data_IF_362562780910
#
_entry.id   IF_362562780910
#
_cell.length_a   1.000
_cell.length_b   1.000
_cell.length_c   1.000
_cell.angle_alpha   90.00
_cell.angle_beta   90.00
_cell.angle_gamma   90.00
#
_symmetry.space_group_name_H-M   'P 1'
#
loop_
_entity.id
_entity.type
_entity.pdbx_description
1 polymer ?
#
# COMPACT_ATOMS: atom_id res chain seq x y z
N UNK A 1 -1.86 -14.58 -2.00
CA UNK A 1 -1.19 -13.48 -0.74
C UNK A 1 -0.49 -12.28 -1.16
N UNK A 2 -0.28 -11.87 0.03
CA UNK A 2 0.43 -10.60 -0.04
C UNK A 2 1.34 -10.06 1.09
N UNK A 3 2.46 -9.89 0.96
CA UNK A 3 3.47 -9.32 2.20
C UNK A 3 4.23 -8.44 1.82
N UNK A 4 3.43 -7.21 3.00
CA UNK A 4 3.88 -5.94 2.60
C UNK A 4 4.61 -5.86 3.42
N UNK A 5 5.48 -4.84 3.09
CA UNK A 5 6.41 -3.65 3.93
C UNK A 5 6.57 -2.38 3.75
N UNK A 6 6.24 -1.68 4.84
CA UNK A 6 6.80 -0.21 4.84
C UNK A 6 7.40 0.42 5.57
N UNK A 7 8.51 0.84 4.59
CA UNK A 7 9.82 1.91 5.54
C UNK A 7 9.23 2.96 5.38
N UNK A 8 9.18 4.14 6.75
CA UNK A 8 9.34 5.20 6.54
C UNK A 8 10.57 6.00 6.66
N UNK A 9 10.86 7.15 5.69
CA UNK A 9 12.30 7.23 5.55
C UNK A 9 11.89 8.67 6.06
N UNK A 10 12.74 8.84 7.15
CA UNK A 10 13.43 10.02 7.85
C UNK A 10 14.70 10.55 7.36
N UNK A 11 14.97 11.24 6.12
CA UNK A 11 15.92 12.10 5.96
C UNK A 11 15.07 13.60 5.53
N UNK A 12 16.15 14.09 5.24
CA UNK A 12 16.10 15.72 5.34
C UNK A 12 15.50 16.26 3.68
N UNK A 13 14.15 16.83 3.36
CA UNK A 13 13.96 16.50 2.23
C UNK A 13 13.25 15.50 1.45
N UNK A 14 12.67 14.36 2.50
CA UNK A 14 12.36 13.34 2.25
C UNK A 14 10.93 13.28 2.80
N UNK A 15 10.68 14.02 3.72
CA UNK A 15 9.53 14.19 4.46
C UNK A 15 8.25 13.41 3.81
N UNK A 16 7.93 12.64 4.80
CA UNK A 16 6.37 12.06 4.41
C UNK A 16 6.47 11.51 3.54
N UNK A 17 7.77 10.80 3.37
CA UNK A 17 7.77 9.47 2.33
C UNK A 17 7.87 8.69 2.62
N UNK A 18 7.55 7.35 2.41
CA UNK A 18 7.66 5.55 2.43
C UNK A 18 7.78 5.50 1.33
N UNK A 19 8.92 4.08 1.74
CA UNK A 19 9.27 2.89 0.62
C UNK A 19 8.58 1.80 1.06
N UNK A 20 7.49 1.52 0.06
CA UNK A 20 7.15 0.27 0.31
C UNK A 20 7.68 -0.86 -0.42
N UNK A 21 7.59 -2.18 0.03
CA UNK A 21 8.06 -3.51 -1.17
C UNK A 21 6.79 -4.26 -0.59
N UNK A 22 5.70 -4.64 -1.93
CA UNK A 22 4.93 -6.13 -1.64
C UNK A 22 5.51 -7.07 -2.43
N UNK A 23 5.59 -8.03 -2.00
CA UNK A 23 5.42 -9.12 -2.40
C UNK A 23 4.22 -10.33 -2.38
N UNK A 24 3.72 -10.10 -3.79
CA UNK A 24 2.20 -10.37 -4.25
C UNK A 24 2.66 -12.63 -4.75
N UNK A 25 1.71 -12.91 -4.19
CA UNK A 25 2.08 -14.63 -4.85
C UNK A 25 0.26 -14.58 -5.44
N UNK A 26 0.47 -14.87 -6.47
CA UNK A 26 -0.73 -15.01 -7.76
C UNK A 26 -0.80 -16.86 -7.71
N UNK A 27 -2.13 -17.02 -7.78
CA UNK A 27 -2.39 -18.56 -7.83
C UNK A 27 -3.29 -18.34 -9.07
N UNK A 28 -3.16 -19.02 -10.21
CA UNK A 28 -3.28 -18.49 -11.56
C UNK A 28 -4.81 -19.63 -12.07
N UNK A 29 -5.28 -19.62 -12.49
CA UNK A 29 -6.31 -20.69 -13.04
C UNK A 29 -6.85 -19.96 -14.21
N UNK A 30 -5.96 -20.08 -15.23
CA UNK A 30 -6.82 -19.68 -16.70
C UNK A 30 -7.75 -21.02 -16.66
N UNK A 31 -9.00 -20.81 -17.56
CA UNK A 31 -10.18 -21.36 -17.81
C UNK A 31 -10.04 -22.87 -19.04
N UNK A 32 -8.92 -22.26 -19.86
CA UNK A 32 -8.52 -23.44 -20.57
C UNK A 32 -7.11 -22.75 -21.03
N UNK A 33 -6.06 -23.72 -21.93
CA UNK A 33 -5.09 -23.38 -22.62
C UNK A 33 -4.67 -22.46 -23.71
N UNK A 34 -6.04 -21.92 -23.69
CA UNK A 34 -6.62 -21.44 -25.18
C UNK A 34 -6.60 -19.78 -25.01
N UNK A 35 -6.62 -19.57 -23.82
CA UNK A 35 -7.20 -18.00 -22.73
C UNK A 35 -6.42 -18.46 -21.31
N UNK A 36 -5.05 -18.19 -21.82
CA UNK A 36 -4.12 -17.53 -21.26
C UNK A 36 -3.72 -16.49 -20.37
N UNK A 37 -3.77 -16.00 -19.01
CA UNK A 37 -3.03 -14.81 -18.75
C UNK A 37 -2.06 -14.04 -19.27
N UNK A 38 -1.97 -12.67 -19.98
CA UNK A 38 -0.70 -12.24 -20.26
C UNK A 38 -0.73 -10.77 -19.49
N UNK A 39 -0.84 -10.61 -18.65
CA UNK A 39 -1.57 -9.28 -17.65
C UNK A 39 -1.87 -9.52 -16.12
N UNK A 40 -0.63 -9.60 -15.62
CA UNK A 40 -1.20 -8.57 -14.52
C UNK A 40 -1.49 -7.28 -13.73
N UNK A 41 -1.98 -7.18 -13.11
CA UNK A 41 -2.08 -5.91 -12.15
C UNK A 41 -2.22 -6.36 -10.22
N UNK A 42 -1.88 -4.52 -10.08
CA UNK A 42 -1.84 -4.23 -8.93
C UNK A 42 -2.13 -2.59 -9.06
N UNK A 43 -3.78 -2.50 -8.46
CA UNK A 43 -4.54 -1.40 -7.72
C UNK A 43 -3.33 -0.69 -6.53
N UNK A 44 -3.03 0.76 -7.15
CA UNK A 44 -2.60 1.61 -6.32
C UNK A 44 -3.86 2.19 -5.45
N UNK A 45 -3.81 2.40 -3.63
CA UNK A 45 -4.99 2.96 -3.44
C UNK A 45 -5.35 4.50 -4.21
N UNK A 46 -6.30 5.32 -4.31
CA UNK A 46 -5.69 6.49 -4.48
C UNK A 46 -6.52 7.16 -2.98
N UNK A 47 -5.83 7.69 -2.52
CA UNK A 47 -5.51 8.20 -1.14
C UNK A 47 -5.36 9.70 -1.02
N UNK A 48 -6.53 10.18 -0.15
CA UNK A 48 -5.57 11.61 0.19
C UNK A 48 -5.91 12.09 1.79
N UNK A 49 -5.14 12.26 2.02
CA UNK A 49 -4.96 12.70 3.58
C UNK A 49 -5.02 14.17 3.70
N UNK A 50 -6.08 14.82 4.51
CA UNK A 50 -6.89 16.13 4.28
C UNK A 50 -6.36 16.64 2.96
N UNK A 51 -7.28 16.14 1.95
CA UNK A 51 -7.46 17.01 0.41
C UNK A 51 -5.51 16.82 -0.08
N UNK A 52 -4.77 16.37 0.58
CA UNK A 52 -3.48 16.47 0.17
C UNK A 52 -3.43 14.89 -0.29
N UNK A 53 -3.08 14.51 -1.80
CA UNK A 53 -3.33 13.41 -2.90
C UNK A 53 -1.74 12.75 -2.31
N UNK A 54 -1.75 11.37 -2.21
CA UNK A 54 -0.43 10.71 -1.76
C UNK A 54 -0.42 10.29 -3.15
N UNK A 55 0.99 10.32 -3.33
CA UNK A 55 1.61 10.35 -4.59
C UNK A 55 2.44 9.09 -4.54
N UNK A 56 2.39 7.90 -6.04
CA UNK A 56 3.47 7.17 -6.24
C UNK A 56 4.19 7.25 -7.12
N UNK A 57 5.51 6.50 -6.91
CA UNK A 57 6.84 6.31 -7.58
C UNK A 57 7.03 4.81 -7.82
N UNK A 58 6.60 4.00 -8.98
CA UNK A 58 7.10 2.76 -8.65
C UNK A 58 8.49 2.60 -9.12
N UNK A 59 9.31 1.68 -8.17
CA UNK A 59 10.87 2.27 -8.58
C UNK A 59 11.43 0.41 -9.59
N UNK A 60 10.48 -0.49 -8.93
CA UNK A 60 10.86 -1.75 -10.54
C UNK A 60 9.39 -3.10 -9.73
N UNK A 61 9.29 -3.85 -10.88
CA UNK A 61 8.75 -5.03 -10.97
C UNK A 61 10.24 -6.14 -11.40
N UNK A 62 9.74 -7.22 -10.09
CA UNK A 62 10.34 -8.27 -9.93
C UNK A 62 9.55 -9.55 -10.35
N UNK A 63 10.08 -10.71 -11.19
CA UNK A 63 9.35 -11.99 -10.88
C UNK A 63 10.26 -12.93 -9.93
N UNK A 64 10.55 -13.50 -8.99
CA UNK A 64 10.95 -14.42 -8.29
C UNK A 64 10.63 -16.16 -8.57
N UNK A 65 11.62 -16.52 -9.12
CA UNK A 65 11.38 -18.04 -9.60
C UNK A 65 11.08 -19.16 -7.92
N UNK A 66 10.60 -19.58 -8.16
CA UNK A 66 10.74 -21.14 -7.56
C UNK A 66 12.39 -21.22 -6.71
N UNK A 67 12.86 -21.29 -7.45
CA UNK A 67 14.63 -21.68 -7.67
C UNK A 67 15.61 -20.80 -7.06
N UNK A 68 14.94 -19.57 -6.57
CA UNK A 68 15.60 -18.47 -5.96
C UNK A 68 15.69 -17.14 -7.29
N UNK A 69 16.27 -17.92 -8.45
CA UNK A 69 16.34 -16.51 -9.34
C UNK A 69 15.29 -15.18 -9.66
N UNK A 70 15.94 -14.52 -9.74
CA UNK A 70 14.98 -13.22 -9.75
C UNK A 70 15.12 -12.09 -11.37
N UNK A 71 14.03 -12.31 -11.52
CA UNK A 71 13.73 -11.24 -13.24
C UNK A 71 13.93 -9.99 -12.75
N UNK A 72 14.28 -9.03 -13.08
CA UNK A 72 14.02 -7.40 -13.05
C UNK A 72 13.27 -7.32 -14.52
N UNK A 73 12.15 -6.64 -14.42
CA UNK A 73 11.07 -6.52 -15.85
C UNK A 73 11.34 -4.63 -15.80
N UNK A 74 11.15 -4.50 -17.37
CA UNK A 74 12.02 -3.14 -17.93
C UNK A 74 10.49 -2.51 -17.64
N UNK A 75 10.64 -0.75 -17.25
CA UNK A 75 9.47 0.20 -17.23
C UNK A 75 9.66 0.05 -18.87
N UNK A 76 8.11 -0.08 -19.45
CA UNK A 76 7.64 0.95 -20.57
C UNK A 76 7.04 2.17 -20.64
N UNK A 77 7.57 2.73 -21.42
CA UNK A 77 6.50 4.14 -22.02
C UNK A 77 4.91 3.66 -21.93
N UNK A 78 3.98 4.79 -21.19
CA UNK A 78 2.86 5.00 -20.83
C UNK A 78 2.28 4.59 -22.27
N UNK A 79 1.29 3.68 -21.73
CA UNK A 79 0.58 3.62 -23.37
C UNK A 79 -0.89 3.35 -22.68
N UNK A 80 -2.16 4.15 -23.35
CA UNK A 80 -3.14 4.45 -22.91
C UNK A 80 -4.29 3.63 -23.27
N UNK A 81 -4.85 2.65 -22.14
CA UNK A 81 -5.56 1.56 -22.41
C UNK A 81 -7.07 1.78 -23.69
N UNK A 82 -7.49 2.59 -23.88
CA UNK A 82 -8.53 3.30 -25.45
C UNK A 82 -7.58 2.85 -26.66
N UNK A 83 -6.43 3.30 -26.35
CA UNK A 83 -5.91 2.95 -27.96
C UNK A 83 -6.10 1.67 -28.52
N UNK A 84 -6.99 1.86 -30.00
CA UNK A 84 -7.17 1.06 -30.87
C UNK A 84 -5.78 -0.03 -31.18
N UNK A 85 -4.65 0.70 -30.71
CA UNK A 85 -3.32 -0.13 -31.04
C UNK A 85 -2.78 -0.46 -29.63
N UNK A 86 -3.53 -0.66 -28.51
CA UNK A 86 -3.21 -1.24 -27.42
C UNK A 86 -2.99 -2.78 -27.72
N UNK A 87 -4.54 -3.37 -28.59
CA UNK A 87 -4.12 -4.71 -29.09
C UNK A 87 -3.41 -5.33 -29.97
N UNK A 88 -2.95 -3.92 -30.86
CA UNK A 88 -1.61 -4.58 -31.53
C UNK A 88 -0.04 -4.42 -30.98
N UNK A 89 0.21 -3.96 -29.82
CA UNK A 89 0.91 -3.41 -29.40
C UNK A 89 1.40 -4.70 -28.29
N UNK A 90 0.26 -5.43 -27.91
CA UNK A 90 0.36 -5.79 -26.74
C UNK A 90 1.29 -7.30 -27.51
N UNK A 91 0.87 -7.22 -29.00
CA UNK A 91 2.22 -8.03 -29.52
C UNK A 91 3.95 -7.51 -29.26
N UNK A 92 3.98 -6.48 -29.02
CA UNK A 92 5.09 -5.38 -29.15
C UNK A 92 5.87 -5.50 -27.92
N UNK A 93 5.22 -5.64 -26.76
CA UNK A 93 5.61 -5.51 -25.21
C UNK A 93 5.26 -7.12 -24.84
N UNK A 94 6.42 -7.44 -25.66
CA UNK A 94 6.59 -8.95 -24.71
C UNK A 94 6.56 -9.33 -23.39
N UNK A 95 6.98 -10.46 -22.85
CA UNK A 95 6.50 -10.55 -21.29
C UNK A 95 8.22 -9.82 -20.65
N UNK A 96 8.22 -9.50 -19.29
CA UNK A 96 9.06 -8.41 -18.73
C UNK A 96 8.59 -7.09 -18.67
N UNK A 97 8.08 -6.68 -19.18
CA UNK A 97 7.80 -5.17 -18.91
C UNK A 97 6.53 -4.64 -18.17
N UNK A 98 6.82 -3.62 -17.71
CA UNK A 98 6.23 -2.91 -16.98
C UNK A 98 5.67 -1.76 -17.19
N UNK A 99 4.08 -1.39 -16.55
CA UNK A 99 4.07 0.09 -16.53
C UNK A 99 2.90 0.78 -15.04
N UNK A 100 3.52 2.00 -14.84
CA UNK A 100 2.79 2.28 -14.12
C UNK A 100 1.51 3.58 -14.56
N UNK A 101 0.41 3.26 -14.02
CA UNK A 101 -0.32 4.29 -15.14
C UNK A 101 -1.73 5.10 -14.02
N UNK A 102 -0.93 6.54 -14.04
CA UNK A 102 -1.69 7.39 -13.31
C UNK A 102 -3.24 7.95 -13.71
N UNK A 103 -3.60 7.00 -13.76
CA UNK A 103 -5.18 7.27 -14.40
C UNK A 103 -6.11 6.09 -14.05
N UNK A 104 -7.23 6.74 -14.52
CA UNK A 104 -8.31 5.20 -14.55
C UNK A 104 -8.38 4.49 -15.23
N UNK A 105 -7.84 2.92 -14.90
CA UNK A 105 -7.62 1.91 -15.92
C UNK A 105 -8.74 1.58 -16.91
N UNK A 106 -9.87 2.39 -16.48
CA UNK A 106 -11.48 1.98 -17.05
C UNK A 106 -12.11 3.44 -16.61
N UNK A 107 -12.52 4.61 -17.66
CA UNK A 107 -13.75 5.65 -16.99
C UNK A 107 -14.71 5.55 -16.87
N UNK A 108 -15.23 4.14 -16.89
CA UNK A 108 -16.71 4.06 -16.23
C UNK A 108 -16.46 3.58 -14.88
N UNK A 109 -15.04 2.69 -14.02
CA UNK A 109 -14.98 2.24 -12.99
C UNK A 109 -13.80 3.36 -12.15
N UNK A 110 -14.07 3.04 -11.07
CA UNK A 110 -13.35 4.06 -10.06
C UNK A 110 -11.98 4.06 -10.24
N UNK A 111 -11.14 5.17 -9.87
CA UNK A 111 -9.81 5.82 -10.43
C UNK A 111 -8.86 5.45 -9.32
N UNK A 112 -8.31 4.24 -9.73
CA UNK A 112 -6.67 3.19 -9.22
C UNK A 112 -6.41 3.58 -10.11
N UNK A 113 -4.91 4.38 -9.35
CA UNK A 113 -3.35 3.87 -9.79
C UNK A 113 -3.43 2.28 -10.31
N UNK A 114 -2.48 2.01 -11.12
CA UNK A 114 -2.20 0.58 -11.27
C UNK A 114 -1.02 0.39 -11.94
N UNK A 115 -0.32 -0.40 -11.20
CA UNK A 115 1.03 -1.36 -11.91
C UNK A 115 0.53 -2.69 -12.79
N UNK A 116 0.73 -2.62 -13.72
CA UNK A 116 0.39 -3.08 -14.80
C UNK A 116 2.02 -3.70 -15.18
N UNK A 117 1.92 -5.51 -15.71
CA UNK A 117 3.12 -6.18 -15.23
C UNK A 117 3.18 -7.54 -16.82
N UNK A 118 3.67 -7.45 -17.79
CA UNK A 118 2.87 -8.49 -18.57
C UNK A 118 3.87 -9.62 -18.72
N UNK A 119 3.01 -10.98 -18.77
CA UNK A 119 3.75 -12.34 -18.17
C UNK A 119 3.54 -13.02 -19.53
N UNK A 120 4.02 -14.25 -19.22
CA UNK A 120 4.20 -14.87 -20.50
C UNK A 120 3.33 -16.13 -20.36
N UNK A 121 2.44 -15.85 -20.82
CA UNK A 121 1.00 -16.71 -20.79
C UNK A 121 0.74 -17.90 -19.88
N UNK A 122 0.35 -17.59 -18.75
CA UNK A 122 0.03 -18.18 -17.21
C UNK A 122 -0.88 -18.47 -17.80
N UNK A 123 -1.15 -19.91 -17.41
CA UNK A 123 -2.15 -21.08 -17.63
C UNK A 123 -2.31 -21.58 -16.10
N UNK A 124 -2.03 -22.49 -14.95
CA UNK A 124 -2.05 -22.94 -13.88
C UNK A 124 -1.09 -22.80 -12.78
N UNK A 125 -0.65 -22.07 -12.11
CA UNK A 125 0.80 -21.97 -11.96
C UNK A 125 0.46 -21.08 -10.87
N UNK A 126 1.39 -21.47 -9.69
CA UNK A 126 2.08 -20.04 -9.36
C UNK A 126 2.97 -19.58 -9.04
N UNK A 127 2.88 -18.21 -8.95
CA UNK A 127 3.84 -16.81 -9.69
C UNK A 127 4.29 -15.61 -8.49
N UNK A 128 5.40 -15.71 -8.36
CA UNK A 128 5.63 -14.59 -7.14
C UNK A 128 6.16 -13.29 -8.26
N UNK A 129 5.80 -12.34 -7.56
CA UNK A 129 6.25 -10.84 -7.68
C UNK A 129 6.30 -10.02 -6.78
N UNK A 130 7.79 -9.32 -6.91
CA UNK A 130 8.33 -8.39 -6.07
C UNK A 130 7.85 -6.79 -6.87
N UNK A 131 7.18 -5.99 -5.67
CA UNK A 131 6.75 -4.62 -6.68
C UNK A 131 7.28 -3.68 -5.50
N UNK A 132 8.57 -3.01 -5.91
CA UNK A 132 8.78 -1.78 -4.89
C UNK A 132 8.50 -0.21 -5.44
N UNK A 133 8.16 0.19 -4.59
CA UNK A 133 7.37 2.01 -5.01
C UNK A 133 7.37 2.49 -3.58
N UNK A 134 7.37 3.92 -3.98
CA UNK A 134 7.62 5.08 -2.92
C UNK A 134 6.29 5.20 -3.27
N UNK A 135 5.66 6.10 -1.34
CA UNK A 135 4.77 6.91 -1.43
C UNK A 135 5.05 7.86 -0.62
N UNK A 136 4.88 9.36 -1.65
CA UNK A 136 5.19 10.46 -0.88
C UNK A 136 3.61 11.36 -0.45
N UNK A 137 3.90 11.83 0.31
CA UNK A 137 2.50 12.41 1.62
C UNK A 137 1.87 11.76 2.43
N UNK A 138 2.19 10.51 2.41
CA UNK A 138 2.15 9.69 2.93
C UNK A 138 1.99 9.87 4.77
N UNK A 139 3.12 10.90 5.39
CA UNK A 139 3.18 11.38 6.64
C UNK A 139 2.67 13.23 6.64
N UNK A 140 1.56 12.87 7.10
CA UNK A 140 1.81 14.75 7.35
C UNK A 140 1.46 15.22 8.80
N UNK A 141 1.96 16.51 9.30
CA UNK A 141 1.86 17.15 10.00
C UNK A 141 1.02 18.52 10.26
N UNK A 142 0.13 18.43 11.49
CA UNK A 142 -0.88 19.80 11.56
C UNK A 142 -0.34 20.52 13.00
N UNK A 143 -1.18 21.27 13.11
CA UNK A 143 -0.79 22.43 14.36
C UNK A 143 -0.61 21.54 15.69
N UNK A 144 -1.27 20.58 15.95
CA UNK A 144 -1.17 19.79 16.77
C UNK A 144 -1.54 18.65 17.25
N UNK A 145 -0.89 17.68 16.15
CA UNK A 145 -0.37 16.09 15.89
C UNK A 145 0.50 16.26 14.22
N UNK A 146 0.90 15.09 14.50
CA UNK A 146 1.00 14.30 13.06
C UNK A 146 0.69 12.90 12.80
N UNK A 147 0.30 12.65 11.65
CA UNK A 147 -0.19 11.59 10.97
C UNK A 147 1.12 10.88 9.99
N UNK A 148 0.96 9.60 9.91
CA UNK A 148 1.05 8.41 9.18
C UNK A 148 0.04 7.77 8.65
N UNK A 149 -0.61 8.20 7.39
CA UNK A 149 -1.72 7.39 6.65
C UNK A 149 -1.35 6.37 5.61
N UNK A 150 -1.70 4.99 5.92
CA UNK A 150 -1.25 4.40 4.78
C UNK A 150 -2.53 3.23 4.53
N UNK A 151 -2.82 3.61 3.26
CA UNK A 151 -3.82 3.10 2.52
C UNK A 151 -3.16 1.66 2.01
N UNK A 152 -2.92 0.37 2.29
CA UNK A 152 -2.37 -0.87 2.22
C UNK A 152 -3.19 -1.64 0.73
N UNK A 153 -4.01 -1.58 0.74
CA UNK A 153 -4.30 -2.98 -0.25
C UNK A 153 -6.16 -1.97 -0.52
N UNK A 154 -6.83 -2.12 -1.71
CA UNK A 154 -7.81 -1.65 -1.63
C UNK A 154 -8.67 -2.15 -3.18
N UNK A 155 -9.63 -2.14 -3.18
CA UNK A 155 -10.63 -2.54 -4.21
C UNK A 155 -11.16 -3.98 -4.54
N UNK A 156 -11.80 -4.38 -5.42
CA UNK A 156 -12.47 -5.55 -5.27
C UNK A 156 -12.06 -7.13 -5.29
N UNK A 157 -10.57 -6.75 -5.14
CA UNK A 157 -9.56 -7.98 -5.14
C UNK A 157 -9.70 -8.27 -3.92
N UNK A 158 -9.35 -7.57 -2.81
CA UNK A 158 -9.23 -8.13 -1.48
C UNK A 158 -10.32 -9.20 -0.93
N UNK A 159 -11.08 -9.19 -1.29
CA UNK A 159 -11.94 -10.98 -1.41
C UNK A 159 -11.55 -12.14 -1.91
N UNK A 160 -10.41 -11.86 -2.84
CA UNK A 160 -9.69 -13.38 -3.36
C UNK A 160 -8.49 -13.19 -2.54
N UNK A 161 -8.44 -12.58 -1.57
CA UNK A 161 -7.03 -13.11 -1.12
C UNK A 161 -7.04 -13.60 0.47
N UNK A 162 -6.37 -14.76 -0.03
CA UNK A 162 -5.93 -15.85 1.02
C UNK A 162 -4.96 -15.46 2.36
N UNK A 163 -4.43 -14.26 2.36
CA UNK A 163 -3.36 -13.90 3.47
C UNK A 163 -2.89 -12.49 3.26
N UNK A 164 -2.97 -11.85 4.08
CA UNK A 164 -2.10 -10.54 4.10
C UNK A 164 -1.44 -10.06 5.61
N UNK A 165 0.04 -9.36 5.04
CA UNK A 165 1.13 -9.86 6.14
C UNK A 165 1.75 -8.66 5.84
N UNK A 166 2.06 -7.31 6.78
CA UNK A 166 2.05 -6.13 6.65
C UNK A 166 3.29 -6.06 8.26
N UNK A 167 4.54 -5.89 7.45
CA UNK A 167 5.35 -5.05 8.73
C UNK A 167 5.25 -3.48 8.18
N UNK A 168 5.39 -2.46 9.26
CA UNK A 168 5.18 -1.12 8.86
C UNK A 168 6.92 -0.82 9.87
N UNK A 169 7.53 -0.19 9.17
CA UNK A 169 9.05 -0.02 10.08
C UNK A 169 9.14 1.82 10.10
N UNK A 170 9.02 2.34 11.49
CA UNK A 170 9.33 3.77 12.26
C UNK A 170 10.75 3.69 12.82
N UNK A 171 11.56 5.10 12.26
CA UNK A 171 12.76 5.36 12.77
C UNK A 171 12.78 5.24 14.32
N UNK A 172 12.81 4.34 15.23
CA UNK A 172 13.69 4.55 16.74
C UNK A 172 13.44 5.60 17.00
N UNK A 173 13.67 7.11 16.55
CA UNK A 173 13.96 8.39 17.11
C UNK A 173 13.35 9.17 16.78
N UNK A 174 12.45 8.73 16.16
CA UNK A 174 11.10 9.54 15.52
C UNK A 174 9.89 8.88 16.30
N UNK A 175 9.86 7.78 17.30
CA UNK A 175 8.98 7.58 18.07
C UNK A 175 8.66 7.80 19.33
N UNK A 176 7.55 9.05 19.74
CA UNK A 176 7.02 9.89 20.83
C UNK A 176 7.20 8.56 21.95
N UNK A 177 7.10 8.99 23.08
CA UNK A 177 7.04 7.86 24.48
C UNK A 177 5.63 7.14 24.17
N UNK A 178 5.70 5.75 24.47
CA UNK A 178 4.35 5.15 24.11
C UNK A 178 3.44 5.77 25.56
N UNK A 179 2.18 5.82 25.04
CA UNK A 179 1.37 6.43 25.33
C UNK A 179 1.03 8.42 24.81
N UNK A 180 2.32 8.24 23.86
CA UNK A 180 1.48 10.17 23.65
C UNK A 180 1.58 9.39 21.95
N UNK A 181 1.32 8.51 21.35
CA UNK A 181 0.87 7.78 20.27
C UNK A 181 -0.50 7.11 20.27
N UNK A 182 -1.27 6.71 19.18
CA UNK A 182 -2.73 5.65 18.90
C UNK A 182 -2.45 5.55 17.32
N UNK A 183 -2.14 3.99 17.38
CA UNK A 183 -2.34 3.11 16.05
C UNK A 183 -3.70 2.68 15.97
N UNK A 184 -4.37 2.92 14.87
CA UNK A 184 -5.81 2.62 13.95
C UNK A 184 -5.59 1.45 12.84
N UNK A 185 -6.33 0.55 12.51
CA UNK A 185 -5.71 -0.57 12.09
C UNK A 185 -7.66 -0.84 11.21
N UNK A 186 -7.72 -0.82 9.77
CA UNK A 186 -9.24 -0.94 9.42
C UNK A 186 -9.19 -2.06 8.33
N UNK A 187 -10.28 -3.04 8.51
CA UNK A 187 -10.13 -3.36 7.15
C UNK A 187 -10.54 -4.53 7.21
N UNK A 188 -10.88 -5.29 8.73
CA UNK A 188 -11.82 -6.59 8.51
C UNK A 188 -13.04 -6.04 9.13
N UNK A 189 -14.17 -7.47 9.04
CA UNK A 189 -14.94 -7.15 9.95
C UNK A 189 -15.35 -6.73 11.01
N UNK A 190 -14.39 -6.28 11.98
CA UNK A 190 -14.43 -5.41 12.96
C UNK A 190 -13.55 -4.28 12.77
N UNK A 191 -13.35 -2.75 13.16
CA UNK A 191 -12.81 -1.74 12.98
C UNK A 191 -11.48 -1.69 12.93
N UNK A 192 -10.89 -2.39 14.56
CA UNK A 192 -10.01 -2.78 14.65
C UNK A 192 -9.41 -4.08 14.62
N UNK A 193 -8.38 -4.40 13.86
CA UNK A 193 -7.74 -6.20 13.64
C UNK A 193 -6.40 -5.45 14.73
N UNK A 194 -6.26 -6.50 15.44
CA UNK A 194 -5.12 -6.77 16.53
C UNK A 194 -3.37 -6.46 15.14
N UNK A 195 -2.71 -5.87 16.27
CA UNK A 195 -0.71 -5.83 15.22
C UNK A 195 -0.35 -6.22 16.75
N UNK A 196 0.68 -6.32 16.24
CA UNK A 196 2.23 -6.47 17.42
C UNK A 196 2.99 -5.58 17.06
N UNK A 197 3.29 -4.84 18.23
CA UNK A 197 4.54 -3.72 18.25
C UNK A 197 6.22 -4.42 19.02
N UNK A 198 6.90 -4.03 18.26
CA UNK A 198 8.06 -4.11 18.84
C UNK A 198 8.90 -3.58 18.74
N UNK A 199 10.00 -2.62 19.51
CA UNK A 199 10.98 -1.51 19.15
C UNK A 199 12.11 -2.35 18.60
N UNK A 200 12.33 -3.81 18.87
CA UNK A 200 13.52 -5.04 18.45
C UNK A 200 13.87 -5.26 17.47
N UNK A 201 12.52 -5.73 16.88
CA UNK A 201 12.71 -6.88 15.80
C UNK A 201 13.40 -6.16 14.58
N UNK A 202 13.16 -5.34 14.30
CA UNK A 202 13.99 -4.42 13.53
C UNK A 202 15.11 -3.62 13.58
N UNK A 203 16.69 -3.71 13.52
CA UNK A 203 17.75 -2.78 14.09
C UNK A 203 17.09 -1.06 13.92
N UNK A 204 17.39 -0.38 14.50
CA UNK A 204 16.89 1.13 14.07
C UNK A 204 15.33 1.18 14.08
N UNK A 205 14.60 0.91 14.00
CA UNK A 205 13.05 0.91 14.06
C UNK A 205 12.32 0.36 14.72
N UNK A 206 11.21 1.01 15.26
CA UNK A 206 10.34 0.67 15.59
C UNK A 206 8.95 -0.34 14.75
N UNK A 207 8.67 -1.52 14.75
CA UNK A 207 8.01 -2.61 13.86
C UNK A 207 6.60 -2.50 14.58
N UNK A 208 5.95 -2.11 13.69
CA UNK A 208 4.43 -2.91 13.59
C UNK A 208 3.83 -3.99 13.09
N UNK A 209 3.38 -4.70 13.26
CA UNK A 209 3.27 -6.08 12.14
C UNK A 209 1.89 -6.84 12.73
N UNK A 210 1.33 -7.25 11.81
CA UNK A 210 -0.25 -7.86 11.41
C UNK A 210 -0.21 -8.79 10.64
N UNK A 211 -0.97 -9.80 10.74
CA UNK A 211 -1.49 -11.04 9.96
C UNK A 211 -3.15 -11.18 9.62
N UNK A 212 -3.50 -11.02 8.56
CA UNK A 212 -4.95 -11.37 8.03
C UNK A 212 -4.87 -12.57 7.19
N UNK A 213 -6.06 -13.73 7.49
CA UNK A 213 -6.06 -14.34 6.81
C UNK A 213 -7.61 -14.29 6.09
N UNK A 214 -8.18 -15.11 5.32
CA UNK A 214 -8.82 -15.07 4.37
C UNK A 214 -10.10 -14.53 5.36
N UNK A 215 -10.43 -15.30 6.30
CA UNK A 215 -11.49 -15.16 7.28
C UNK A 215 -12.04 -13.53 7.40
N UNK A 216 -11.12 -13.08 7.89
CA UNK A 216 -10.74 -11.82 7.98
C UNK A 216 -11.15 -10.57 6.96
N UNK A 217 -10.64 -10.84 5.78
CA UNK A 217 -10.67 -10.10 4.79
C UNK A 217 -11.85 -10.53 3.76
N UNK A 218 -12.64 -11.53 4.11
CA UNK A 218 -13.59 -12.12 3.13
C UNK A 218 -15.21 -11.65 3.90
N UNK A 219 -15.39 -11.20 5.02
CA UNK A 219 -15.91 -10.95 6.13
C UNK A 219 -16.53 -9.42 6.30
N UNK A 220 -16.10 -8.96 5.94
CA UNK A 220 -16.51 -7.41 5.68
C UNK A 220 -16.60 -7.02 4.90
N UNK A 221 -18.16 -6.86 4.13
CA UNK A 221 -19.17 -6.72 2.83
C UNK A 221 -19.02 -4.73 2.55
N UNK A 222 -18.40 -4.31 3.70
CA UNK A 222 -18.52 -2.62 3.68
C UNK A 222 -16.96 -2.22 3.30
N UNK A 223 -15.78 -2.99 3.61
CA UNK A 223 -14.25 -2.46 3.42
C UNK A 223 -13.60 -3.15 2.62
N UNK A 224 -13.73 -1.95 1.57
CA UNK A 224 -12.48 -2.23 0.18
C UNK A 224 -11.41 -2.52 0.54
N UNK A 225 -10.82 -1.86 1.84
CA UNK A 225 -9.40 -1.19 1.94
C UNK A 225 -8.95 -2.08 3.44
N UNK A 226 -7.42 -2.35 3.83
CA UNK A 226 -6.57 -2.20 4.90
C UNK A 226 -5.92 -1.35 4.64
N UNK A 227 -5.84 -0.46 5.70
CA UNK A 227 -5.14 0.45 6.44
C UNK A 227 -5.03 0.42 8.45
N UNK A 228 -4.01 1.13 7.84
CA UNK A 228 -2.91 1.40 8.99
C UNK A 228 -2.68 3.17 9.41
N UNK A 229 -3.06 3.61 10.71
CA UNK A 229 -3.19 4.80 10.83
C UNK A 229 -2.20 4.86 12.30
N UNK A 230 -0.92 6.10 12.04
CA UNK A 230 -0.71 5.77 13.27
C UNK A 230 -0.37 7.52 13.63
N UNK A 231 -1.02 8.28 15.09
CA UNK A 231 -0.95 9.34 15.43
C UNK A 231 -0.48 9.61 16.63
N UNK A 232 0.65 10.79 16.49
CA UNK A 232 1.33 11.32 17.15
C UNK A 232 0.46 12.72 18.03
N UNK A 233 0.64 13.21 19.07
CA UNK A 233 -0.20 14.10 19.68
C UNK A 233 1.30 15.11 20.32
N UNK A 234 0.51 16.70 19.61
CA UNK A 234 1.26 17.99 20.76
C UNK A 234 2.66 18.17 20.25
N UNK A 235 3.55 18.51 20.91
CA UNK A 235 4.92 18.50 20.45
C UNK A 235 6.01 17.65 20.00
N UNK A 236 5.72 16.51 20.29
CA UNK A 236 5.92 15.19 20.07
C UNK A 236 5.75 14.50 18.98
N UNK A 237 5.56 15.55 17.49
CA UNK A 237 4.97 15.34 16.63
C UNK A 237 6.38 14.57 15.61
N UNK A 238 5.56 13.39 14.79
CA UNK A 238 6.86 12.57 13.93
C UNK A 238 7.64 13.42 13.15
N UNK A 239 9.34 13.36 13.38
CA UNK A 239 10.07 14.62 12.54
C UNK A 239 9.94 14.27 10.40
N UNK A 240 9.57 12.98 10.22
CA UNK A 240 9.55 12.49 8.95
C UNK A 240 8.45 12.94 8.65
N UNK A 241 7.46 13.67 9.14
CA UNK A 241 6.06 14.45 8.31
C UNK A 241 6.04 15.81 7.68
N UNK A 242 5.50 15.62 6.58
CA UNK A 242 5.85 17.18 6.24
C UNK A 242 4.44 17.76 6.73
N UNK A 243 4.65 18.98 6.40
CA UNK A 243 3.70 20.31 7.05
C UNK A 243 2.11 20.34 5.88
N UNK A 244 0.96 20.00 6.43
CA UNK A 244 0.28 19.83 5.80
C UNK A 244 -0.02 21.29 5.12
N UNK A 245 -0.54 21.62 4.38
CA UNK A 245 -1.22 23.07 3.51
C UNK A 245 -2.66 23.37 3.80
N UNK A 246 -3.16 22.47 4.80
CA UNK A 246 -4.37 22.40 5.04
C UNK A 246 -5.05 23.18 6.54
N UNK A 247 -5.67 24.02 6.52
CA UNK A 247 -5.90 24.80 8.10
C UNK A 247 -6.48 23.49 9.08
N UNK A 248 -6.26 23.91 10.23
CA UNK A 248 -6.24 22.89 11.61
C UNK A 248 -7.96 22.31 11.94
N UNK A 249 -8.82 22.65 10.61
CA UNK A 249 -10.19 22.48 11.04
C UNK A 249 -10.75 21.14 11.12
N UNK A 250 -9.87 20.26 10.63
CA UNK A 250 -10.23 18.71 10.67
C UNK A 250 -10.22 18.12 11.99
N UNK A 251 -8.78 18.53 13.03
CA UNK A 251 -8.40 17.95 13.99
C UNK A 251 -9.53 18.25 15.26
N UNK A 252 -10.23 19.64 15.33
CA UNK A 252 -11.04 19.92 16.26
C UNK A 252 -12.03 18.88 17.22
N UNK A 253 -12.68 18.29 16.13
CA UNK A 253 -13.66 17.15 15.73
C UNK A 253 -12.98 15.33 16.30
N UNK A 254 -11.65 15.39 15.71
CA UNK A 254 -10.90 14.30 15.64
C UNK A 254 -10.24 13.97 17.00
N UNK A 255 -9.72 15.41 17.63
CA UNK A 255 -8.94 15.58 18.73
C UNK A 255 -10.04 15.06 20.32
N UNK A 256 -11.22 15.08 19.97
CA UNK A 256 -12.24 15.10 20.79
C UNK A 256 -12.51 13.18 20.65
N UNK A 257 -12.18 12.89 19.50
CA UNK A 257 -12.42 11.50 19.40
C UNK A 257 -11.42 11.02 20.27
N UNK A 258 -10.21 11.04 19.57
CA UNK A 258 -9.07 10.78 19.89
C UNK A 258 -8.66 11.12 21.64
N UNK A 259 -9.52 11.59 22.46
CA UNK A 259 -9.18 12.15 24.01
C UNK A 259 -9.92 10.89 24.55
N UNK A 260 -11.15 10.80 24.05
CA UNK A 260 -12.28 9.93 24.32
C UNK A 260 -11.56 8.59 24.58
N UNK A 261 -10.95 7.95 23.08
CA UNK A 261 -10.76 6.88 23.29
C UNK A 261 -9.32 6.06 24.49
N UNK A 262 -8.34 7.44 24.33
CA UNK A 262 -7.15 7.25 25.79
C UNK A 262 -8.03 7.29 27.10
N UNK A 263 -9.11 7.90 27.11
CA UNK A 263 -9.30 7.66 28.66
C UNK A 263 -10.37 6.93 28.85
N UNK A 264 -10.53 5.86 27.96
CA UNK A 264 -11.49 4.89 28.15
C UNK A 264 -10.54 2.91 28.31
N UNK A 265 -9.19 3.43 28.26
CA UNK A 265 -7.94 2.33 28.81
C UNK A 265 -6.82 2.89 29.54
#
# INVERSE_FOLDING_TARGET
DVEYKAVVVDEPGQKGKVIITERLTFDIHAASKNNLFWELWRELPEQYVDGVKVDYKVNSVKQIYPDGRVYVYEESPKLYWNDSDYVKENTKYGPGKWFHSEGPYNPDQRRYECVLFYVDGLYREEVVYEIEYEMYNAGLRFGDCSELYLSMYSGDTIKYLDSYKAQILVPNDDMPAKGNYLVQTYGTSKNDFPYKESADANPGYHTFSFELDKWDLRFNPYNEYIEFVLLSYGEDAFSFTEHASVNDYYYDDSLDYIHRDMNEY
#
